data_IF_581033571179
#
_entry.id   IF_581033571179
#
_cell.length_a   1.000
_cell.length_b   1.000
_cell.length_c   1.000
_cell.angle_alpha   90.00
_cell.angle_beta   90.00
_cell.angle_gamma   90.00
#
_symmetry.space_group_name_H-M   'P 1'
#
loop_
_entity.id
_entity.type
_entity.pdbx_description
1 polymer ?
#
# COMPACT_ATOMS: atom_id res chain seq x y z
N UNK A 1 -22.56 -11.07 -17.48
CA UNK A 1 -22.76 -9.95 -16.33
C UNK A 1 -21.41 -9.21 -16.00
N UNK A 2 -21.07 -8.43 -16.51
CA UNK A 2 -19.76 -7.84 -16.58
C UNK A 2 -19.79 -6.54 -15.10
N UNK A 3 -19.57 -7.10 -13.99
CA UNK A 3 -19.95 -6.26 -12.74
C UNK A 3 -18.48 -4.84 -13.63
N UNK A 4 -18.66 -3.99 -13.08
CA UNK A 4 -18.03 -2.62 -13.34
C UNK A 4 -16.73 -3.38 -13.01
N UNK A 5 -15.53 -2.94 -14.30
CA UNK A 5 -14.43 -3.33 -13.94
C UNK A 5 -13.59 -2.37 -13.13
N UNK A 6 -14.04 -1.09 -12.79
CA UNK A 6 -13.34 0.17 -12.16
C UNK A 6 -13.45 0.31 -10.60
N UNK A 7 -13.41 -0.67 -9.90
CA UNK A 7 -13.21 -0.22 -8.24
C UNK A 7 -12.32 0.93 -7.45
N UNK A 8 -12.27 1.14 -6.05
CA UNK A 8 -11.62 1.95 -5.87
C UNK A 8 -9.97 1.30 -5.47
N UNK A 9 -8.95 1.17 -6.54
CA UNK A 9 -7.67 0.97 -5.90
C UNK A 9 -7.15 2.00 -5.32
N UNK A 10 -6.71 1.45 -4.09
CA UNK A 10 -5.66 2.25 -3.14
C UNK A 10 -4.07 1.51 -3.36
N UNK A 11 -3.21 2.49 -3.56
CA UNK A 11 -1.41 2.02 -3.80
C UNK A 11 -0.80 3.21 -2.92
N UNK A 12 -0.18 2.01 -1.73
CA UNK A 12 0.66 2.45 -1.10
C UNK A 12 2.25 1.85 -1.99
N UNK A 13 2.86 3.46 -1.68
CA UNK A 13 4.10 3.60 -1.80
C UNK A 13 5.39 3.22 -0.41
N UNK A 14 6.08 2.83 -0.19
CA UNK A 14 7.06 2.12 0.94
C UNK A 14 8.11 2.74 0.80
N UNK A 15 8.79 3.70 0.63
CA UNK A 15 10.02 4.05 0.71
C UNK A 15 10.50 4.40 1.80
N UNK A 16 11.24 5.66 1.93
CA UNK A 16 11.59 6.37 2.78
C UNK A 16 10.38 6.95 3.89
N UNK A 17 9.32 7.63 3.58
CA UNK A 17 8.15 7.45 4.00
C UNK A 17 6.91 6.43 3.81
N UNK A 18 6.05 6.73 3.58
CA UNK A 18 4.67 6.27 3.00
C UNK A 18 3.83 7.20 1.99
N UNK A 19 3.80 7.18 0.99
CA UNK A 19 2.85 7.25 0.23
C UNK A 19 1.53 6.54 -0.91
N UNK A 20 0.65 7.36 -0.68
CA UNK A 20 -0.60 6.78 -0.98
C UNK A 20 -0.85 7.39 -2.30
N UNK A 21 -2.23 6.65 -3.14
CA UNK A 21 -3.06 7.00 -3.82
C UNK A 21 -4.60 6.63 -3.91
N UNK A 22 -5.14 7.06 -4.62
CA UNK A 22 -6.85 6.47 -5.16
C UNK A 22 -7.10 6.43 -5.98
N UNK A 23 -7.42 5.38 -6.65
CA UNK A 23 -8.15 5.28 -8.25
C UNK A 23 -9.53 4.99 -7.69
N UNK A 24 -10.43 5.53 -8.09
CA UNK A 24 -11.26 5.67 -8.22
C UNK A 24 -12.44 5.57 -9.15
N UNK A 25 -13.29 4.34 -9.94
CA UNK A 25 -13.11 4.29 -12.01
C UNK A 25 -12.57 4.90 -12.16
N UNK A 26 -11.09 4.65 -12.01
CA UNK A 26 -10.37 5.16 -13.36
C UNK A 26 -9.92 6.91 -13.37
N UNK A 27 -10.39 7.08 -12.51
CA UNK A 27 -10.15 8.85 -11.85
C UNK A 27 -8.90 8.53 -10.59
N UNK A 28 -7.77 9.56 -10.79
CA UNK A 28 -6.82 10.26 -9.71
C UNK A 28 -7.64 10.26 -8.54
N UNK A 29 -8.15 10.36 -7.28
CA UNK A 29 -8.41 11.11 -5.80
C UNK A 29 -7.30 11.82 -5.99
N UNK A 30 -7.19 13.28 -5.69
CA UNK A 30 -6.39 14.15 -5.68
C UNK A 30 -5.86 14.11 -3.80
N UNK A 31 -4.62 14.74 -3.36
CA UNK A 31 -4.07 15.14 -1.97
C UNK A 31 -4.11 14.06 -1.40
N UNK A 32 -3.96 12.73 -1.10
CA UNK A 32 -4.09 12.19 -0.26
C UNK A 32 -2.65 11.71 0.52
N UNK A 33 -2.77 12.35 1.68
CA UNK A 33 -1.23 11.90 2.47
C UNK A 33 -1.18 11.26 3.61
N UNK A 34 -2.30 9.71 3.16
CA UNK A 34 -2.95 9.15 4.46
C UNK A 34 -1.60 8.63 5.14
N UNK A 35 -0.68 8.61 4.56
CA UNK A 35 0.88 8.19 5.76
C UNK A 35 1.45 8.96 6.85
N UNK A 36 0.46 10.16 6.58
CA UNK A 36 1.02 11.19 7.71
C UNK A 36 -0.45 11.05 8.44
N UNK A 37 -1.39 10.60 8.57
CA UNK A 37 -2.15 10.40 9.62
C UNK A 37 -2.08 9.69 10.79
N UNK A 38 -1.99 10.42 11.69
CA UNK A 38 -2.20 9.46 13.23
C UNK A 38 -2.00 7.40 13.28
N UNK A 39 -1.03 7.44 13.99
CA UNK A 39 -1.59 5.77 13.50
C UNK A 39 -2.55 5.26 14.69
N UNK A 40 -2.95 4.57 15.20
CA UNK A 40 -4.66 4.40 15.49
C UNK A 40 -4.59 4.17 16.73
N UNK A 41 -3.01 4.08 17.20
CA UNK A 41 -2.74 2.78 18.47
C UNK A 41 -1.86 3.18 19.43
N UNK A 42 -0.78 3.75 18.73
CA UNK A 42 0.55 4.76 18.64
C UNK A 42 0.44 6.20 18.51
N UNK A 43 1.66 6.57 19.03
CA UNK A 43 1.83 8.10 19.34
C UNK A 43 3.43 8.24 17.90
N UNK A 44 2.53 8.95 16.88
CA UNK A 44 3.36 9.61 15.85
C UNK A 44 2.54 9.11 14.92
N UNK A 45 2.10 9.38 13.17
CA UNK A 45 2.01 9.06 12.02
C UNK A 45 2.04 7.58 11.99
N UNK A 46 1.31 6.81 10.57
CA UNK A 46 1.81 5.52 9.98
C UNK A 46 2.91 5.64 9.55
N UNK A 47 3.23 6.92 8.64
CA UNK A 47 4.57 6.76 7.95
C UNK A 47 5.81 6.65 9.10
N UNK A 48 5.76 7.20 10.40
CA UNK A 48 6.78 7.02 11.18
C UNK A 48 6.84 5.48 12.27
N UNK A 49 5.87 4.62 11.62
CA UNK A 49 5.93 3.21 12.44
C UNK A 49 5.95 1.98 11.38
N UNK A 50 5.61 2.63 9.98
CA UNK A 50 5.51 1.58 8.45
C UNK A 50 5.92 1.99 7.64
N UNK A 51 7.24 2.77 7.63
CA UNK A 51 8.13 3.43 6.55
C UNK A 51 9.22 2.28 6.97
N UNK A 52 9.80 2.15 5.00
CA UNK A 52 11.00 1.57 5.42
C UNK A 52 12.09 1.97 5.69
N UNK A 53 12.29 3.11 5.94
CA UNK A 53 13.30 3.93 6.71
C UNK A 53 12.97 3.38 8.22
N UNK A 54 11.74 3.59 8.65
CA UNK A 54 12.07 3.27 10.25
C UNK A 54 12.10 1.99 10.50
N UNK A 55 11.59 1.06 9.35
CA UNK A 55 12.56 -0.48 9.40
C UNK A 55 13.97 -0.35 9.83
N UNK A 56 14.30 0.11 9.34
CA UNK A 56 15.99 0.19 8.88
C UNK A 56 17.05 1.42 10.29
N UNK A 57 15.98 1.82 10.59
CA UNK A 57 16.53 3.34 11.92
C UNK A 57 15.93 2.25 13.35
N UNK A 58 15.05 1.37 13.30
CA UNK A 58 14.83 0.97 14.63
C UNK A 58 15.68 -0.88 14.55
N UNK A 59 16.01 -1.25 13.05
CA UNK A 59 16.79 -2.56 13.50
C UNK A 59 15.92 -3.68 13.46
N UNK A 60 14.38 -3.62 12.78
CA UNK A 60 13.47 -4.53 12.36
C UNK A 60 13.59 -5.19 11.43
N UNK A 61 13.56 -6.80 11.81
CA UNK A 61 13.97 -7.81 10.71
C UNK A 61 12.38 -7.54 10.11
N UNK A 62 12.08 -7.87 8.56
CA UNK A 62 11.53 -7.94 7.75
C UNK A 62 9.85 -8.61 8.80
N UNK A 63 9.96 -9.58 9.24
CA UNK A 63 8.59 -10.31 10.03
C UNK A 63 8.12 -9.41 10.86
N UNK A 64 8.81 -8.49 11.76
CA UNK A 64 8.76 -7.50 12.41
C UNK A 64 7.80 -6.76 11.75
N UNK A 65 8.36 -6.02 11.23
CA UNK A 65 7.97 -4.54 9.89
C UNK A 65 7.08 -5.29 9.31
N UNK A 66 6.64 -6.34 8.89
CA UNK A 66 5.17 -6.80 8.34
C UNK A 66 3.96 -6.58 8.89
N UNK A 67 4.49 -7.23 10.31
CA UNK A 67 3.38 -7.06 11.13
C UNK A 67 3.23 -5.69 12.07
N UNK A 68 3.71 -4.64 11.83
CA UNK A 68 3.20 -3.47 12.08
C UNK A 68 2.77 -2.66 11.28
N UNK A 69 3.49 -3.29 9.54
CA UNK A 69 2.52 -3.22 8.58
C UNK A 69 1.50 -3.76 8.27
N UNK A 70 0.93 -4.61 8.62
CA UNK A 70 -0.44 -4.84 8.60
C UNK A 70 -0.96 -4.30 9.41
N UNK A 71 -1.03 -3.19 11.19
CA UNK A 71 -1.80 -2.36 11.30
C UNK A 71 -2.12 -1.40 10.37
N UNK A 72 -1.40 -1.08 9.64
CA UNK A 72 -1.30 0.16 8.71
C UNK A 72 -1.86 -0.04 7.48
N UNK A 73 -2.13 -1.28 6.96
CA UNK A 73 -3.24 -2.11 5.85
C UNK A 73 -4.80 -1.88 6.89
N UNK A 74 -4.69 -2.47 7.59
CA UNK A 74 -5.98 -2.38 8.55
C UNK A 74 -6.28 -1.33 8.35
N UNK A 75 -5.89 -0.38 8.99
CA UNK A 75 -5.97 1.29 9.15
C UNK A 75 -6.34 1.91 7.35
N UNK A 76 -5.50 1.79 6.95
CA UNK A 76 -6.33 2.20 5.33
C UNK A 76 -7.38 1.18 4.84
N UNK A 77 -7.41 0.14 4.79
CA UNK A 77 -8.93 -0.42 4.29
C UNK A 77 -9.96 0.37 4.94
N UNK A 78 -10.22 0.42 6.28
CA UNK A 78 -10.88 1.04 6.60
C UNK A 78 -11.23 3.00 6.46
N UNK A 79 -10.15 3.26 6.41
CA UNK A 79 -10.33 4.28 5.89
C UNK A 79 -10.38 4.86 4.11
N UNK A 80 -10.61 4.12 3.24
CA UNK A 80 -10.78 3.86 2.13
C UNK A 80 -11.15 3.05 1.86
N UNK A 81 -12.21 1.92 1.92
CA UNK A 81 -12.65 0.74 1.61
C UNK A 81 -12.28 0.51 0.32
N UNK A 82 -11.03 -0.03 -0.05
CA UNK A 82 -10.62 -0.16 -1.30
C UNK A 82 -11.24 -1.79 -1.65
N UNK A 83 -11.24 -1.97 -2.93
CA UNK A 83 -11.58 -3.24 -3.86
C UNK A 83 -10.16 -3.95 -4.01
N UNK A 84 -9.08 -3.10 -3.87
CA UNK A 84 -7.44 -3.40 -4.07
C UNK A 84 -6.90 -2.60 -3.62
N UNK A 85 -5.58 -2.97 -3.07
CA UNK A 85 -4.33 -2.21 -2.27
C UNK A 85 -3.22 -2.93 -3.63
N UNK A 86 -2.39 -2.12 -4.11
CA UNK A 86 -1.22 -2.56 -4.72
C UNK A 86 0.17 -1.83 -3.77
N UNK A 87 0.77 -2.65 -3.67
CA UNK A 87 2.00 -2.31 -3.08
C UNK A 87 2.99 -2.01 -3.78
N UNK A 88 3.96 -0.55 -3.63
CA UNK A 88 4.94 -0.62 -4.41
C UNK A 88 5.80 -0.15 -3.67
N UNK A 89 7.50 0.30 -3.67
CA UNK A 89 8.55 0.42 -3.28
C UNK A 89 9.76 -0.19 -3.30
N UNK A 90 10.86 -0.13 -2.43
CA UNK A 90 12.21 -0.63 -2.62
C UNK A 90 11.56 -2.21 -1.36
N UNK A 91 11.08 -2.11 -0.77
CA UNK A 91 10.92 -2.70 0.11
C UNK A 91 10.25 -4.35 -0.08
N UNK A 92 9.81 -4.03 -1.43
CA UNK A 92 8.81 -4.93 -2.52
C UNK A 92 9.77 -6.33 -2.47
N UNK A 93 11.49 -5.90 -2.41
CA UNK A 93 12.15 -6.91 -2.79
C UNK A 93 11.85 -8.07 -1.94
N UNK A 94 11.72 -7.83 -0.44
CA UNK A 94 11.23 -9.07 0.47
C UNK A 94 9.97 -9.26 0.16
N UNK A 95 9.00 -9.34 -0.92
CA UNK A 95 7.55 -9.69 -1.05
C UNK A 95 7.75 -11.18 -0.90
N UNK A 96 8.30 -12.03 -1.26
CA UNK A 96 8.02 -13.60 -0.22
C UNK A 96 8.54 -13.77 0.99
N UNK A 97 8.85 -13.04 2.06
CA UNK A 97 9.16 -13.03 3.19
C UNK A 97 8.19 -12.28 3.96
N UNK A 98 7.46 -11.58 3.45
CA UNK A 98 6.42 -10.82 4.25
C UNK A 98 4.50 -11.03 3.85
N UNK A 99 4.64 -11.49 2.71
CA UNK A 99 3.38 -11.12 2.12
C UNK A 99 2.26 -12.00 2.69
N UNK A 100 3.03 -12.97 3.44
CA UNK A 100 2.14 -14.34 4.07
C UNK A 100 1.66 -13.62 5.70
N UNK A 101 2.42 -12.53 5.63
CA UNK A 101 2.05 -12.09 6.95
C UNK A 101 1.15 -10.78 7.20
N UNK A 102 0.58 -10.72 5.63
CA UNK A 102 0.36 -9.34 5.54
C UNK A 102 -1.65 -10.06 5.00
N UNK A 103 -2.41 -9.56 5.56
CA UNK A 103 -3.87 -9.86 4.50
C UNK A 103 -4.62 -8.72 5.10
N UNK A 104 -6.21 -8.65 4.44
CA UNK A 104 -7.19 -7.88 4.39
C UNK A 104 -8.13 -8.23 3.93
N UNK A 105 -9.67 -7.32 3.59
CA UNK A 105 -10.48 -7.71 2.90
C UNK A 105 -10.43 -7.24 1.31
N UNK A 106 -9.39 -6.33 0.99
CA UNK A 106 -9.12 -5.95 -0.48
C UNK A 106 -7.75 -6.99 -0.86
N UNK A 107 -8.27 -7.27 -2.17
CA UNK A 107 -7.74 -8.12 -2.64
C UNK A 107 -5.89 -7.14 -2.20
N UNK A 108 -4.34 -7.85 -2.07
CA UNK A 108 -3.22 -7.23 -1.99
C UNK A 108 -2.71 -7.84 -3.02
N UNK A 109 -2.07 -6.97 -3.60
CA UNK A 109 -0.78 -7.15 -4.42
C UNK A 109 0.30 -6.44 -4.78
N UNK A 110 1.34 -6.68 -5.25
CA UNK A 110 2.63 -6.19 -5.50
C UNK A 110 2.56 -5.51 -6.68
N UNK A 111 2.73 -4.47 -7.05
CA UNK A 111 3.02 -4.11 -8.62
C UNK A 111 3.75 -4.42 -9.06
N UNK A 112 3.61 -4.77 -10.64
CA UNK A 112 3.92 -5.26 -11.16
C UNK A 112 4.97 -4.44 -12.09
N UNK A 113 6.21 -4.49 -11.91
CA UNK A 113 6.98 -3.17 -13.22
C UNK A 113 7.07 -4.11 -14.48
N UNK A 114 6.51 -2.86 -14.98
CA UNK A 114 6.51 -2.97 -16.80
C UNK A 114 7.27 -2.01 -17.03
N UNK A 115 8.28 -2.28 -17.81
CA UNK A 115 9.48 -1.77 -18.54
C UNK A 115 9.10 -0.27 -18.70
N UNK A 116 8.02 0.96 -18.28
CA UNK A 116 7.56 2.50 -18.74
C UNK A 116 7.04 2.72 -17.66
N UNK A 117 6.59 2.13 -16.34
CA UNK A 117 5.58 2.67 -15.94
C UNK A 117 6.10 2.91 -14.41
N UNK A 118 6.23 3.89 -13.92
CA UNK A 118 6.36 4.41 -12.60
C UNK A 118 5.22 3.78 -11.48
N UNK A 119 4.89 3.76 -10.16
CA UNK A 119 4.33 3.21 -9.26
C UNK A 119 2.73 3.67 -9.84
N UNK A 120 2.67 4.62 -10.24
CA UNK A 120 1.12 5.22 -10.95
C UNK A 120 0.82 4.62 -12.10
N UNK A 121 1.96 4.16 -13.21
CA UNK A 121 1.83 3.47 -14.39
C UNK A 121 1.45 2.11 -14.07
N UNK A 122 1.73 1.30 -12.98
CA UNK A 122 1.68 -0.22 -12.43
C UNK A 122 0.45 -0.37 -12.03
N UNK A 123 -0.07 0.67 -11.05
CA UNK A 123 -1.10 0.61 -10.49
C UNK A 123 -2.83 0.58 -11.86
N UNK A 124 -2.19 1.62 -12.45
CA UNK A 124 -3.31 1.85 -14.26
C UNK A 124 -3.22 0.59 -14.83
N UNK A 125 -2.10 0.03 -14.81
CA UNK A 125 -1.83 -1.49 -15.60
C UNK A 125 -2.46 -2.48 -15.07
N UNK A 126 -2.44 -2.23 -13.73
CA UNK A 126 -3.26 -3.70 -13.22
C UNK A 126 -4.45 -3.31 -12.86
N UNK A 127 -5.41 -1.97 -12.86
CA UNK A 127 -7.07 -1.37 -13.45
C UNK A 127 -7.13 -2.40 -14.77
N UNK A 128 -6.28 -2.23 -15.46
CA UNK A 128 -6.68 -2.73 -17.08
C UNK A 128 -6.77 -4.58 -16.67
N UNK A 129 -6.14 -4.89 -16.12
CA UNK A 129 -6.01 -6.54 -16.25
C UNK A 129 -6.80 -6.92 -15.37
N UNK A 130 -7.89 -6.36 -15.10
CA UNK A 130 -9.35 -6.98 -14.45
C UNK A 130 -10.40 -6.89 -15.33
#
# INVERSE_FOLDING_TARGET
SSKNQNGTILTVTIGTGIGTTIQNNGAMVPNLEYGREPHPRLDGSLESHISASTRSEEGLSIGEWANRFQEGIEFLERLTEPDLIVLYGGIMEHWSEFSDLISGEAQIKPARFGTEAGALGAAIAVSKLC
#
